data_IF_345009110614
#
_entry.id   IF_345009110614
#
_cell.length_a   1.000
_cell.length_b   1.000
_cell.length_c   1.000
_cell.angle_alpha   90.00
_cell.angle_beta   90.00
_cell.angle_gamma   90.00
#
_symmetry.space_group_name_H-M   'P 1'
#
loop_
_entity.id
_entity.type
_entity.pdbx_description
1 polymer ?
#
# COMPACT_ATOMS: atom_id res chain seq x y z
N UNK A 1 -74.95 -34.19 -17.07
CA UNK A 1 -73.92 -34.22 -16.42
C UNK A 1 -72.40 -34.16 -16.95
N UNK A 2 -72.47 -32.74 -17.30
CA UNK A 2 -70.82 -32.74 -17.96
C UNK A 2 -69.75 -32.27 -16.83
N UNK A 3 -68.88 -33.25 -16.70
CA UNK A 3 -67.76 -32.70 -15.51
C UNK A 3 -66.80 -31.78 -15.98
N UNK A 4 -66.27 -30.59 -15.57
CA UNK A 4 -65.56 -30.03 -15.70
C UNK A 4 -64.21 -29.79 -15.19
N UNK A 5 -63.12 -30.63 -16.14
CA UNK A 5 -61.98 -31.05 -15.39
C UNK A 5 -61.16 -29.05 -15.54
N UNK A 6 -60.62 -28.42 -14.66
CA UNK A 6 -59.94 -27.59 -15.04
C UNK A 6 -58.16 -27.86 -14.42
N UNK A 7 -57.57 -27.90 -15.15
CA UNK A 7 -56.42 -28.05 -15.31
C UNK A 7 -55.54 -26.79 -14.78
N UNK A 8 -54.80 -26.89 -13.51
CA UNK A 8 -53.97 -25.76 -13.41
C UNK A 8 -52.93 -25.76 -13.60
N UNK A 9 -52.27 -24.99 -14.48
CA UNK A 9 -50.80 -24.84 -14.78
C UNK A 9 -49.93 -24.33 -13.86
N UNK A 10 -49.10 -24.71 -13.26
CA UNK A 10 -48.48 -23.89 -12.28
C UNK A 10 -47.03 -23.70 -13.28
N UNK A 11 -47.07 -22.18 -13.62
CA UNK A 11 -45.78 -22.31 -13.96
C UNK A 11 -44.39 -21.64 -13.01
N UNK A 12 -43.95 -22.85 -12.64
CA UNK A 12 -42.71 -22.27 -12.19
C UNK A 12 -41.88 -21.66 -12.54
N UNK A 13 -41.70 -20.40 -12.24
CA UNK A 13 -40.58 -19.30 -12.05
C UNK A 13 -38.99 -19.89 -11.94
N UNK A 14 -38.75 -20.85 -12.20
CA UNK A 14 -36.70 -21.15 -12.35
C UNK A 14 -36.23 -19.54 -12.31
N UNK A 15 -36.25 -18.97 -10.75
CA UNK A 15 -35.13 -17.98 -10.46
C UNK A 15 -33.64 -18.52 -10.88
N UNK A 16 -32.70 -18.03 -11.97
CA UNK A 16 -31.74 -18.28 -12.26
C UNK A 16 -31.29 -17.38 -11.23
N UNK A 17 -30.15 -17.49 -10.41
CA UNK A 17 -29.47 -17.16 -9.66
C UNK A 17 -28.03 -17.04 -10.93
N UNK A 18 -27.69 -15.79 -11.41
CA UNK A 18 -26.38 -15.42 -11.76
C UNK A 18 -25.20 -16.04 -10.73
N UNK A 19 -25.02 -17.20 -11.10
CA UNK A 19 -23.66 -16.59 -9.44
C UNK A 19 -22.40 -15.72 -10.46
N UNK A 20 -22.57 -14.60 -9.88
CA UNK A 20 -21.21 -13.68 -10.17
C UNK A 20 -20.30 -14.50 -9.81
N UNK A 21 -19.32 -14.88 -10.85
CA UNK A 21 -17.98 -15.15 -10.62
C UNK A 21 -17.31 -14.34 -9.88
N UNK A 22 -16.40 -14.94 -8.59
CA UNK A 22 -15.65 -13.66 -7.85
C UNK A 22 -14.56 -12.90 -9.30
N UNK A 23 -14.75 -11.17 -9.19
CA UNK A 23 -13.50 -11.18 -9.32
C UNK A 23 -12.20 -11.35 -9.86
N UNK A 24 -11.73 -11.70 -10.88
CA UNK A 24 -10.38 -12.28 -11.43
C UNK A 24 -8.80 -11.44 -10.67
N UNK A 25 -8.42 -12.29 -9.97
CA UNK A 25 -7.54 -11.07 -8.55
C UNK A 25 -6.32 -10.74 -9.90
N UNK A 26 -6.22 -9.64 -9.73
CA UNK A 26 -5.11 -8.86 -10.13
C UNK A 26 -3.81 -9.79 -10.35
N UNK A 27 -3.17 -9.65 -11.00
CA UNK A 27 -1.73 -10.55 -11.66
C UNK A 27 -0.51 -9.43 -11.49
N UNK A 28 0.58 -9.48 -10.42
CA UNK A 28 1.31 -8.64 -10.06
C UNK A 28 2.52 -9.69 -10.77
N UNK A 29 3.45 -9.08 -11.96
CA UNK A 29 5.08 -9.52 -11.85
C UNK A 29 5.38 -9.13 -11.45
N UNK A 30 6.29 -9.77 -10.30
CA UNK A 30 7.91 -8.48 -10.19
C UNK A 30 9.25 -9.60 -10.87
N UNK A 31 10.03 -8.33 -11.54
CA UNK A 31 11.23 -8.47 -12.95
C UNK A 31 12.38 -8.37 -11.51
N UNK A 32 13.28 -9.45 -10.93
CA UNK A 32 14.45 -9.27 -9.39
C UNK A 32 15.27 -9.68 -10.77
N UNK A 33 16.42 -8.76 -10.84
CA UNK A 33 17.38 -9.38 -11.36
C UNK A 33 18.78 -8.09 -10.57
N UNK A 34 18.71 -7.68 -9.40
CA UNK A 34 19.80 -7.06 -8.89
C UNK A 34 20.40 -7.25 -7.70
N UNK A 35 21.58 -8.16 -7.26
CA UNK A 35 21.82 -8.87 -5.92
C UNK A 35 22.63 -7.48 -5.37
N UNK A 36 23.11 -6.26 -5.61
CA UNK A 36 23.85 -5.63 -4.66
C UNK A 36 22.65 -4.56 -3.46
N UNK A 37 21.88 -4.82 -3.77
CA UNK A 37 20.59 -4.12 -2.88
C UNK A 37 19.66 -5.32 -2.36
N UNK A 38 20.24 -6.79 -2.55
CA UNK A 38 19.11 -7.70 -2.39
C UNK A 38 17.88 -7.89 -3.03
N UNK A 39 17.49 -7.42 -3.83
CA UNK A 39 16.50 -7.32 -4.72
C UNK A 39 15.91 -8.80 -4.96
N UNK A 40 16.51 -9.71 -5.05
CA UNK A 40 16.81 -11.02 -5.41
C UNK A 40 15.77 -12.00 -3.67
N UNK A 41 16.32 -11.10 -2.56
CA UNK A 41 15.73 -11.62 -1.59
C UNK A 41 14.10 -10.79 -1.19
N UNK A 42 14.32 -9.73 -1.12
CA UNK A 42 13.45 -8.71 -0.46
C UNK A 42 11.70 -8.75 -1.40
N UNK A 43 11.83 -8.84 -2.78
CA UNK A 43 10.80 -8.54 -3.77
C UNK A 43 9.85 -10.08 -3.61
N UNK A 44 10.41 -11.12 -3.36
CA UNK A 44 9.80 -12.33 -3.33
C UNK A 44 9.05 -12.72 -1.65
N UNK A 45 9.59 -11.97 -0.80
CA UNK A 45 8.76 -12.14 0.34
C UNK A 45 8.08 -10.92 0.33
N UNK A 46 8.50 -9.67 0.10
CA UNK A 46 7.12 -8.40 -0.12
C UNK A 46 5.82 -9.04 -0.99
N UNK A 47 6.11 -9.57 -2.45
CA UNK A 47 5.59 -10.31 -3.16
C UNK A 47 3.95 -11.40 -2.04
N UNK A 48 4.95 -12.56 -1.27
CA UNK A 48 4.02 -13.15 -0.50
C UNK A 48 3.21 -12.15 0.36
N UNK A 49 3.69 -11.06 1.10
CA UNK A 49 3.28 -10.30 1.67
C UNK A 49 2.13 -9.83 0.86
N UNK A 50 1.78 -8.78 0.20
CA UNK A 50 0.87 -7.95 -0.45
C UNK A 50 0.09 -9.56 -0.95
N UNK A 51 0.10 -10.49 -1.57
CA UNK A 51 -0.42 -11.82 -1.97
C UNK A 51 -1.28 -11.93 -0.66
N UNK A 52 -0.96 -12.08 0.54
CA UNK A 52 -1.83 -12.49 1.46
C UNK A 52 -2.97 -11.30 1.99
N UNK A 53 -2.10 -10.13 1.99
CA UNK A 53 -2.78 -8.73 2.78
C UNK A 53 -3.71 -8.68 1.67
N UNK A 54 -3.50 -8.40 0.56
CA UNK A 54 -4.69 -8.08 -0.64
C UNK A 54 -5.13 -9.31 -1.45
N UNK A 55 -4.62 -10.27 -1.14
CA UNK A 55 -5.61 -11.13 -2.26
C UNK A 55 -5.07 -11.42 -3.77
N UNK A 56 -4.23 -10.55 -4.63
CA UNK A 56 -3.40 -10.45 -5.37
C UNK A 56 -2.43 -11.71 -5.61
N UNK A 57 -3.09 -12.33 -6.98
CA UNK A 57 -2.11 -12.58 -7.65
C UNK A 57 -0.94 -12.99 -7.65
N UNK A 58 0.19 -13.19 -7.42
CA UNK A 58 2.06 -12.53 -7.43
C UNK A 58 3.09 -13.44 -8.19
N UNK A 59 3.88 -12.66 -8.95
CA UNK A 59 4.74 -14.15 -9.77
C UNK A 59 6.03 -12.98 -9.48
N UNK A 60 6.94 -14.08 -9.06
CA UNK A 60 8.30 -13.36 -9.00
C UNK A 60 9.63 -14.05 -9.91
N UNK A 61 9.78 -13.45 -11.05
CA UNK A 61 10.88 -14.01 -11.82
C UNK A 61 12.38 -13.53 -11.36
N UNK A 62 13.10 -14.30 -11.18
CA UNK A 62 14.37 -13.70 -10.98
C UNK A 62 15.57 -14.05 -12.62
N UNK A 63 16.71 -13.21 -12.18
CA UNK A 63 17.34 -13.34 -13.44
C UNK A 63 18.40 -14.73 -13.50
N UNK A 64 18.57 -15.51 -14.33
CA UNK A 64 19.71 -16.28 -14.55
C UNK A 64 20.88 -15.38 -14.55
N UNK A 65 21.75 -16.70 -14.57
CA UNK A 65 23.56 -15.83 -14.71
C UNK A 65 23.91 -15.36 -15.79
N UNK A 66 22.60 -15.46 -17.12
CA UNK A 66 23.11 -15.00 -18.25
C UNK A 66 21.98 -14.23 -18.72
N UNK A 67 21.54 -13.09 -18.01
CA UNK A 67 20.89 -11.50 -18.01
C UNK A 67 20.08 -12.35 -18.59
N UNK A 68 18.95 -13.28 -18.19
CA UNK A 68 17.58 -13.70 -18.90
C UNK A 68 16.57 -13.73 -17.77
N UNK A 69 15.53 -13.99 -18.12
CA UNK A 69 14.33 -14.96 -17.27
C UNK A 69 13.38 -16.15 -17.93
N UNK A 70 13.21 -16.97 -16.62
CA UNK A 70 12.84 -18.10 -17.20
C UNK A 70 11.53 -17.66 -17.05
N UNK A 71 10.53 -18.55 -18.03
CA UNK A 71 8.94 -17.56 -17.80
C UNK A 71 8.26 -16.50 -18.42
N UNK A 72 9.21 -15.61 -18.69
CA UNK A 72 8.95 -14.25 -19.24
C UNK A 72 7.63 -14.28 -20.12
N UNK A 73 7.04 -15.31 -20.91
CA UNK A 73 5.79 -15.04 -21.29
C UNK A 73 4.90 -15.07 -20.56
N UNK A 74 5.07 -15.03 -19.00
CA UNK A 74 3.83 -14.68 -17.91
C UNK A 74 3.32 -13.14 -17.58
N UNK A 75 4.49 -12.70 -18.45
CA UNK A 75 3.89 -10.82 -18.96
C UNK A 75 2.68 -10.89 -19.52
N UNK A 76 2.29 -11.71 -20.79
CA UNK A 76 1.16 -11.65 -21.15
C UNK A 76 -0.23 -11.44 -20.46
N UNK A 77 0.19 -12.16 -19.24
CA UNK A 77 -1.11 -12.23 -18.29
C UNK A 77 -1.14 -11.03 -17.03
N UNK A 78 -0.26 -10.32 -16.78
CA UNK A 78 -0.07 -9.39 -15.98
C UNK A 78 -0.71 -8.46 -16.33
N UNK A 79 -1.39 -7.57 -14.74
CA UNK A 79 -2.10 -6.56 -14.53
C UNK A 79 -1.01 -5.41 -14.25
N UNK A 80 -0.24 -5.82 -14.03
CA UNK A 80 1.06 -4.82 -13.30
C UNK A 80 2.11 -5.26 -13.64
N UNK A 81 3.30 -4.99 -13.75
CA UNK A 81 4.92 -5.34 -13.98
C UNK A 81 6.02 -4.28 -12.65
N UNK A 82 6.39 -5.04 -11.95
CA UNK A 82 7.11 -4.73 -11.13
C UNK A 82 8.29 -4.78 -10.97
N UNK A 83 9.48 -3.74 -11.99
CA UNK A 83 10.86 -3.88 -12.00
C UNK A 83 11.92 -3.46 -11.08
N UNK A 84 12.25 -4.67 -10.89
CA UNK A 84 13.53 -3.93 -9.77
C UNK A 84 15.03 -4.70 -10.29
N UNK A 85 15.36 -4.50 -11.46
CA UNK A 85 16.57 -4.88 -12.51
C UNK A 85 18.05 -3.97 -12.76
N UNK A 86 18.97 -4.45 -12.69
CA UNK A 86 20.17 -3.83 -12.90
C UNK A 86 20.71 -3.51 -14.01
N UNK A 87 20.93 -3.17 -14.95
CA UNK A 87 22.25 -3.25 -15.83
C UNK A 87 22.42 -4.62 -16.80
N UNK A 88 21.23 -5.26 -16.83
CA UNK A 88 20.69 -6.63 -17.79
C UNK A 88 20.71 -6.18 -19.59
N UNK A 89 21.27 -7.00 -19.98
CA UNK A 89 21.55 -7.33 -21.49
C UNK A 89 20.97 -8.25 -21.72
N UNK A 90 19.35 -7.93 -21.77
CA UNK A 90 18.42 -8.88 -22.24
C UNK A 90 18.51 -9.98 -23.61
N UNK A 91 18.42 -11.01 -23.83
CA UNK A 91 17.89 -11.74 -25.45
C UNK A 91 16.86 -10.49 -25.96
N UNK A 92 17.00 -10.27 -27.24
CA UNK A 92 16.05 -9.65 -28.20
C UNK A 92 14.58 -10.08 -28.09
N UNK A 93 14.28 -11.38 -27.83
CA UNK A 93 12.75 -11.67 -27.47
C UNK A 93 11.79 -11.47 -26.80
N UNK A 94 13.13 -11.62 -25.16
CA UNK A 94 12.77 -11.34 -23.85
C UNK A 94 12.91 -9.69 -23.69
N UNK A 95 13.58 -8.54 -24.56
CA UNK A 95 13.51 -7.42 -24.18
C UNK A 95 12.25 -7.39 -25.29
N UNK A 96 11.87 -7.65 -26.46
CA UNK A 96 10.62 -8.03 -27.20
C UNK A 96 9.30 -8.00 -26.19
N UNK A 97 9.40 -8.76 -25.46
CA UNK A 97 8.21 -9.56 -24.53
C UNK A 97 8.23 -8.13 -23.97
N UNK A 98 9.06 -7.65 -23.02
CA UNK A 98 9.06 -6.38 -21.93
C UNK A 98 8.07 -5.61 -22.97
N UNK A 99 8.87 -5.13 -24.59
CA UNK A 99 8.11 -3.94 -24.64
C UNK A 99 7.03 -3.77 -25.05
N UNK A 100 6.87 -4.91 -25.56
CA UNK A 100 4.67 -5.60 -25.94
C UNK A 100 3.99 -5.23 -25.02
N UNK A 101 4.24 -5.80 -23.64
CA UNK A 101 3.61 -5.72 -22.29
C UNK A 101 3.75 -4.07 -21.74
N UNK A 102 4.75 -3.49 -22.34
CA UNK A 102 4.86 -1.65 -21.86
C UNK A 102 3.58 -1.27 -22.78
N UNK A 103 3.75 -1.59 -24.41
CA UNK A 103 2.81 -0.97 -25.55
C UNK A 103 1.44 -1.13 -25.02
N UNK A 104 1.10 -2.38 -24.80
CA UNK A 104 -0.05 -2.92 -24.33
C UNK A 104 -0.60 -1.87 -23.57
N UNK A 105 -0.82 -0.42 -23.12
CA UNK A 105 -1.22 0.37 -22.33
C UNK A 105 -1.26 -0.13 -20.48
N UNK A 106 -0.46 -1.44 -20.34
CA UNK A 106 -0.81 -1.62 -18.83
C UNK A 106 0.28 -1.16 -18.08
N UNK A 107 0.32 -0.56 -17.06
CA UNK A 107 0.96 -0.12 -15.62
C UNK A 107 2.12 -0.69 -15.40
N UNK A 108 3.08 0.48 -15.16
CA UNK A 108 4.44 0.11 -14.98
C UNK A 108 5.01 0.17 -13.29
N UNK A 109 5.92 0.09 -12.23
CA UNK A 109 6.16 -0.02 -11.14
C UNK A 109 8.01 0.05 -11.25
N UNK A 110 8.91 1.02 -11.43
CA UNK A 110 10.01 1.03 -11.34
C UNK A 110 10.36 1.36 -9.69
N UNK A 111 11.52 0.38 -9.37
CA UNK A 111 11.92 0.64 -8.25
C UNK A 111 13.85 0.55 -8.01
N UNK A 112 14.07 1.78 -7.80
CA UNK A 112 15.29 1.97 -7.37
C UNK A 112 16.58 2.05 -8.61
N UNK A 113 17.02 0.27 -8.96
CA UNK A 113 18.07 0.36 -10.53
C UNK A 113 17.21 -0.07 -11.30
N UNK A 114 15.94 0.31 -11.35
CA UNK A 114 15.44 -0.02 -12.21
C UNK A 114 15.10 1.48 -13.02
N UNK A 115 15.80 2.12 -13.30
CA UNK A 115 16.36 3.51 -13.96
C UNK A 115 17.40 3.44 -14.86
N UNK A 116 18.23 1.96 -14.96
CA UNK A 116 19.07 1.57 -15.40
C UNK A 116 19.17 -0.07 -15.66
N UNK A 117 17.94 -0.56 -15.45
CA UNK A 117 17.68 -1.78 -15.76
C UNK A 117 18.29 -2.48 -16.85
N UNK A 118 18.41 -1.63 -18.24
CA UNK A 118 18.48 -2.51 -19.26
C UNK A 118 19.30 -1.81 -19.99
N UNK A 119 20.36 -2.31 -20.25
CA UNK A 119 21.91 -1.87 -20.83
C UNK A 119 21.40 -1.78 -22.56
N UNK A 120 20.55 -2.45 -23.22
CA UNK A 120 19.67 -2.72 -24.31
C UNK A 120 18.95 -1.71 -25.08
N UNK A 121 18.17 -1.42 -24.07
CA UNK A 121 17.14 -0.29 -23.88
C UNK A 121 17.29 0.72 -22.83
N UNK A 122 18.40 2.02 -23.05
CA UNK A 122 18.68 2.85 -22.20
C UNK A 122 18.00 3.98 -22.04
N UNK A 123 17.04 4.14 -22.76
CA UNK A 123 15.92 5.65 -23.11
C UNK A 123 14.42 4.88 -21.87
N UNK A 124 14.60 3.40 -21.46
CA UNK A 124 13.44 3.33 -20.38
C UNK A 124 13.48 3.89 -19.06
N UNK A 125 14.56 4.77 -18.54
CA UNK A 125 13.71 5.61 -17.96
C UNK A 125 13.03 6.27 -18.18
N UNK A 126 13.76 7.20 -19.49
CA UNK A 126 13.13 8.97 -19.28
C UNK A 126 12.24 8.13 -19.84
N UNK A 127 11.56 7.35 -20.77
CA UNK A 127 10.17 7.17 -21.61
C UNK A 127 9.33 6.59 -20.49
N UNK A 128 9.59 5.87 -20.16
CA UNK A 128 8.60 4.63 -19.76
C UNK A 128 8.41 5.47 -17.92
N UNK A 129 9.45 5.05 -17.26
CA UNK A 129 9.66 5.69 -15.97
C UNK A 129 9.38 7.35 -15.58
N UNK A 130 9.99 8.05 -16.84
CA UNK A 130 9.95 9.51 -16.82
C UNK A 130 11.17 9.84 -15.81
N UNK A 131 12.02 9.69 -15.66
CA UNK A 131 13.23 9.95 -14.54
C UNK A 131 14.38 10.22 -15.61
N UNK A 132 15.42 10.26 -15.32
CA UNK A 132 16.80 11.23 -15.51
C UNK A 132 17.74 10.51 -15.06
N UNK A 133 18.36 9.29 -14.72
CA UNK A 133 19.59 9.19 -13.99
C UNK A 133 20.92 9.29 -14.09
N UNK A 134 21.23 9.97 -13.43
CA UNK A 134 22.84 10.26 -13.82
C UNK A 134 24.18 9.90 -12.62
N UNK A 135 23.57 8.89 -12.01
CA UNK A 135 24.26 8.00 -10.95
C UNK A 135 23.41 8.72 -9.49
N UNK A 136 24.59 8.75 -8.94
CA UNK A 136 23.74 9.17 -7.00
C UNK A 136 25.20 9.42 -6.06
N UNK A 137 24.78 10.01 -5.36
CA UNK A 137 25.83 10.86 -4.09
C UNK A 137 26.34 9.69 -3.77
N UNK A 138 27.19 9.75 -2.76
CA UNK A 138 28.21 8.86 -1.51
C UNK A 138 27.00 7.96 -0.74
N UNK A 139 27.50 6.64 -0.87
CA UNK A 139 26.57 6.03 -0.33
C UNK A 139 26.41 6.00 1.49
N UNK A 140 27.74 7.00 1.88
CA UNK A 140 27.68 7.13 3.43
C UNK A 140 26.60 8.63 3.73
N UNK A 141 26.35 9.08 2.97
CA UNK A 141 25.44 10.25 2.87
C UNK A 141 23.82 9.91 3.60
N UNK A 142 23.43 10.27 4.69
CA UNK A 142 22.04 9.85 5.01
C UNK A 142 21.04 10.89 4.81
N UNK A 143 20.07 10.11 3.42
CA UNK A 143 19.33 10.90 3.52
C UNK A 143 18.09 10.72 4.26
N UNK A 144 17.31 12.37 3.42
CA UNK A 144 16.35 12.12 4.25
C UNK A 144 14.99 12.81 3.26
N UNK A 145 13.99 11.54 3.06
CA UNK A 145 12.63 11.54 2.00
C UNK A 145 11.32 12.57 2.51
N UNK A 146 11.41 13.70 1.92
CA UNK A 146 9.90 14.34 2.35
C UNK A 146 8.98 14.88 1.73
N UNK A 147 7.79 14.80 1.55
CA UNK A 147 6.32 14.64 0.73
C UNK A 147 6.78 16.31 -0.13
N UNK A 148 6.61 16.42 -1.05
CA UNK A 148 6.28 17.37 -2.22
C UNK A 148 5.09 18.16 -1.60
N UNK A 149 5.07 19.02 -0.87
CA UNK A 149 4.14 19.81 -0.55
C UNK A 149 2.62 19.92 -0.34
N UNK A 150 2.72 19.94 -2.20
CA UNK A 150 1.74 20.49 -2.92
C UNK A 150 0.78 18.94 -3.08
N UNK A 151 1.62 18.03 -2.84
CA UNK A 151 0.86 16.26 -3.28
C UNK A 151 0.70 16.09 -2.17
N UNK A 152 0.63 16.69 -1.20
CA UNK A 152 0.39 15.80 -0.08
C UNK A 152 -0.93 14.76 0.15
N UNK A 153 -2.11 15.69 -0.75
CA UNK A 153 -3.44 14.45 -0.89
C UNK A 153 -2.81 13.43 -1.87
N UNK A 154 -2.30 12.77 -2.62
CA UNK A 154 -2.00 12.63 -3.38
C UNK A 154 -2.25 11.06 -3.23
N UNK A 155 -2.91 9.95 -3.89
CA UNK A 155 -3.25 8.68 -2.79
C UNK A 155 -2.27 8.00 -2.83
N UNK A 156 -0.94 8.00 -3.44
CA UNK A 156 0.18 6.78 -3.69
C UNK A 156 0.47 7.67 -1.93
N UNK A 157 0.41 9.07 -1.09
CA UNK A 157 1.19 8.99 -0.35
C UNK A 157 0.35 8.90 0.91
N UNK A 158 -1.00 8.47 1.06
CA UNK A 158 -1.50 8.08 1.97
C UNK A 158 -0.70 7.36 3.63
N UNK A 159 -1.07 7.46 4.22
CA UNK A 159 -0.21 6.91 5.41
C UNK A 159 1.10 6.78 5.10
N UNK A 160 1.84 7.97 4.16
CA UNK A 160 3.39 7.90 4.25
C UNK A 160 3.57 9.18 5.13
N UNK A 161 4.43 9.46 5.84
CA UNK A 161 4.74 10.35 6.93
C UNK A 161 6.13 11.22 6.16
N UNK A 162 6.01 12.43 5.92
CA UNK A 162 6.79 12.86 5.18
C UNK A 162 8.21 13.15 6.52
N UNK A 163 9.39 13.35 5.88
CA UNK A 163 10.65 13.46 6.54
C UNK A 163 11.41 12.10 7.78
N UNK A 164 11.33 10.92 6.35
CA UNK A 164 11.60 9.44 7.00
C UNK A 164 12.98 9.41 6.32
N UNK A 165 14.15 8.83 7.07
CA UNK A 165 15.23 8.20 6.48
C UNK A 165 15.41 7.26 5.33
N UNK A 166 16.30 7.67 4.62
CA UNK A 166 16.33 6.44 3.16
C UNK A 166 17.33 5.58 3.52
N UNK A 167 16.64 4.16 3.35
CA UNK A 167 18.01 3.08 3.86
C UNK A 167 18.86 3.21 2.33
N UNK A 168 19.08 4.16 1.29
CA UNK A 168 20.64 3.85 0.04
C UNK A 168 20.29 5.48 -0.53
N UNK A 169 21.84 5.59 -1.25
CA UNK A 169 22.18 6.81 -1.51
C UNK A 169 21.13 7.58 -2.18
N UNK A 170 21.16 8.65 -2.50
CA UNK A 170 20.60 9.86 -3.36
C UNK A 170 20.71 9.58 -4.79
N UNK A 171 19.81 9.50 -5.17
CA UNK A 171 20.05 9.25 -6.59
C UNK A 171 20.25 10.89 -7.50
N UNK A 172 20.83 10.88 -9.08
CA UNK A 172 20.61 12.10 -9.35
C UNK A 172 19.65 12.15 -10.31
N UNK A 173 18.25 12.71 -10.46
CA UNK A 173 17.33 12.49 -11.49
C UNK A 173 16.82 13.39 -12.18
N UNK A 174 17.46 14.82 -11.51
CA UNK A 174 16.84 16.14 -12.11
C UNK A 174 17.79 16.47 -13.83
N UNK A 175 16.71 17.07 -15.00
CA UNK A 175 15.43 16.80 -14.72
C UNK A 175 14.18 15.72 -14.46
N UNK A 176 13.13 15.98 -14.18
CA UNK A 176 12.55 14.71 -14.74
C UNK A 176 11.63 14.66 -16.03
N UNK A 177 11.30 14.37 -16.69
CA UNK A 177 10.72 14.32 -18.05
C UNK A 177 9.05 15.05 -17.47
N UNK A 178 8.64 15.61 -18.66
CA UNK A 178 7.93 16.83 -18.31
C UNK A 178 6.67 16.58 -17.84
N UNK A 179 6.24 15.47 -18.37
CA UNK A 179 5.19 14.61 -17.54
C UNK A 179 4.96 13.90 -16.28
N UNK A 180 6.02 14.02 -15.86
CA UNK A 180 6.19 13.27 -14.35
C UNK A 180 5.98 14.30 -13.46
N UNK A 181 5.50 13.68 -12.48
CA UNK A 181 5.17 14.70 -11.20
C UNK A 181 5.62 14.01 -9.98
N UNK A 182 6.64 14.91 -9.14
CA UNK A 182 7.33 14.41 -8.34
C UNK A 182 6.71 14.42 -6.90
N UNK A 183 6.70 13.32 -6.35
CA UNK A 183 5.68 13.02 -5.26
C UNK A 183 6.28 13.05 -3.88
N UNK A 184 7.71 13.06 -3.98
CA UNK A 184 8.84 12.78 -2.48
C UNK A 184 9.89 13.12 -3.50
N UNK A 185 10.55 14.22 -2.33
CA UNK A 185 11.85 14.37 -2.94
C UNK A 185 12.82 14.19 -1.63
N UNK A 186 14.05 13.88 -1.82
CA UNK A 186 15.22 13.21 -1.07
C UNK A 186 16.68 14.25 -0.80
N UNK A 187 17.01 14.60 0.73
CA UNK A 187 17.49 15.08 0.50
C UNK A 187 19.35 15.07 1.31
N UNK A 188 20.41 15.40 1.07
CA UNK A 188 21.47 14.54 1.70
C UNK A 188 22.56 15.91 1.89
N UNK A 189 23.16 16.07 3.23
CA UNK A 189 23.63 17.00 3.54
C UNK A 189 24.58 17.80 2.46
N UNK A 190 24.79 19.09 1.75
CA UNK A 190 25.42 19.67 1.46
C UNK A 190 25.51 19.28 -0.60
N UNK A 191 23.98 18.81 -0.32
CA UNK A 191 23.43 18.79 -1.91
C UNK A 191 22.22 19.17 -2.10
N UNK A 192 22.03 19.29 -3.26
CA UNK A 192 20.49 19.84 -3.78
C UNK A 192 19.46 18.59 -3.32
N UNK A 193 18.48 18.99 -3.38
CA UNK A 193 17.15 17.92 -3.61
C UNK A 193 17.36 17.25 -4.60
N UNK A 194 16.66 15.84 -4.63
CA UNK A 194 16.48 15.32 -5.59
C UNK A 194 15.04 14.53 -5.44
N UNK A 195 14.38 14.46 -6.61
CA UNK A 195 13.29 13.45 -6.74
C UNK A 195 13.40 12.18 -6.57
N UNK A 196 13.09 11.42 -5.32
CA UNK A 196 13.31 9.94 -4.91
C UNK A 196 11.87 9.18 -5.47
N UNK A 197 10.63 9.85 -5.62
CA UNK A 197 9.42 9.18 -6.06
C UNK A 197 8.89 10.14 -6.75
N UNK A 198 8.18 9.17 -7.87
CA UNK A 198 7.50 10.78 -8.94
C UNK A 198 6.50 9.29 -9.39
N UNK A 199 5.61 10.31 -10.34
CA UNK A 199 4.20 8.99 -11.16
C UNK A 199 4.58 10.10 -12.46
N UNK A 200 4.38 9.28 -13.64
CA UNK A 200 4.91 9.60 -14.97
C UNK A 200 3.71 8.75 -16.12
N UNK A 201 3.67 9.34 -17.17
CA UNK A 201 2.55 8.50 -18.26
C UNK A 201 3.47 8.77 -19.51
N UNK A 202 3.33 7.11 -19.85
CA UNK A 202 3.68 6.92 -21.33
C UNK A 202 2.83 5.98 -21.81
N UNK A 203 2.27 6.41 -23.20
CA UNK A 203 0.74 6.51 -24.09
C UNK A 203 -0.16 5.47 -23.46
N UNK A 204 -0.56 6.60 -22.62
CA UNK A 204 -1.62 6.08 -21.69
C UNK A 204 -1.39 5.09 -20.04
N UNK A 205 0.09 4.65 -19.89
CA UNK A 205 -0.38 3.84 -19.25
C UNK A 205 0.65 4.85 -17.62
N UNK A 206 -0.18 3.97 -16.50
CA UNK A 206 0.43 4.57 -15.32
C UNK A 206 1.79 3.82 -14.77
N UNK A 207 2.36 4.76 -14.62
CA UNK A 207 4.13 4.81 -14.06
C UNK A 207 4.48 5.39 -12.88
N UNK A 208 4.65 4.30 -11.76
CA UNK A 208 5.31 5.10 -11.17
C UNK A 208 6.74 4.71 -10.71
N UNK A 209 7.69 5.45 -10.52
CA UNK A 209 9.20 5.21 -9.71
C UNK A 209 9.06 5.18 -8.70
N UNK A 210 10.06 5.06 -7.92
CA UNK A 210 11.28 5.76 -6.97
C UNK A 210 12.69 4.84 -6.82
N UNK A 211 13.60 5.81 -6.36
CA UNK A 211 15.09 5.96 -6.28
C UNK A 211 15.01 4.92 -4.59
N UNK A 212 13.74 5.09 -4.12
CA UNK A 212 14.35 4.08 -2.63
C UNK A 212 13.72 2.72 -3.27
N UNK A 213 14.25 1.74 -1.86
CA UNK A 213 14.23 0.64 -1.98
C UNK A 213 15.31 -0.28 -1.96
N UNK A 214 16.23 0.50 -1.43
CA UNK A 214 17.51 -0.52 -0.34
C UNK A 214 17.05 -1.64 0.43
N UNK A 215 17.53 -2.65 0.59
CA UNK A 215 16.84 -3.17 1.46
C UNK A 215 16.25 -2.71 2.59
N UNK A 216 17.10 -1.87 3.36
CA UNK A 216 16.40 -1.35 4.87
C UNK A 216 15.42 -0.35 4.29
N UNK A 217 14.95 0.29 3.43
CA UNK A 217 13.59 0.84 3.10
C UNK A 217 12.69 -0.13 3.08
N UNK A 218 12.65 -1.92 2.81
CA UNK A 218 11.93 -2.38 3.27
C UNK A 218 11.17 -2.59 4.82
N UNK A 219 11.63 -2.27 5.40
CA UNK A 219 11.60 -2.44 6.84
C UNK A 219 11.11 -1.17 7.54
N UNK A 220 10.89 -0.07 6.83
CA UNK A 220 10.36 0.86 6.72
C UNK A 220 9.03 1.19 6.14
N UNK A 221 8.33 1.58 7.27
CA UNK A 221 6.69 1.41 7.01
C UNK A 221 6.22 2.58 5.90
N UNK A 222 6.91 3.37 6.22
CA UNK A 222 6.99 4.61 5.05
C UNK A 222 6.72 4.17 3.58
N UNK A 223 7.97 3.10 3.19
CA UNK A 223 8.26 2.54 1.99
C UNK A 223 7.27 1.47 2.02
N UNK A 224 6.66 0.95 2.74
CA UNK A 224 5.89 -0.28 2.27
C UNK A 224 4.41 0.28 2.28
N UNK A 225 4.07 1.27 2.56
CA UNK A 225 2.77 2.43 2.14
C UNK A 225 2.89 2.69 1.05
N UNK A 226 3.88 3.20 0.54
CA UNK A 226 4.53 4.42 -0.96
C UNK A 226 4.00 3.14 -1.96
N UNK A 227 4.83 1.89 -1.61
CA UNK A 227 5.15 0.91 -2.56
C UNK A 227 3.66 0.35 -2.71
N UNK A 228 2.58 0.12 -1.78
CA UNK A 228 1.56 -0.38 -1.74
C UNK A 228 0.67 0.86 -2.54
N UNK A 229 0.30 1.21 -1.84
CA UNK A 229 0.09 2.42 -2.58
C UNK A 229 -0.28 2.61 -4.16
N UNK A 230 1.02 2.75 -4.55
CA UNK A 230 1.76 3.20 -6.09
C UNK A 230 1.24 1.56 -6.50
N UNK A 231 0.80 0.64 -6.29
CA UNK A 231 0.36 -0.62 -6.63
C UNK A 231 -1.43 -0.30 -6.93
N UNK A 232 -1.70 0.24 -5.95
CA UNK A 232 -3.27 0.18 -5.79
C UNK A 232 -3.26 1.03 -7.16
N UNK A 233 -3.07 2.20 -7.48
CA UNK A 233 -3.00 3.46 -7.95
C UNK A 233 -2.58 3.16 -9.26
N UNK A 234 -1.63 2.45 -9.71
CA UNK A 234 -1.86 1.34 -10.77
C UNK A 234 -2.71 0.70 -11.54
N UNK A 235 -2.87 -0.56 -10.33
CA UNK A 235 -3.98 -1.08 -10.95
C UNK A 235 -5.70 -0.75 -11.01
N UNK A 236 -5.40 0.72 -10.70
CA UNK A 236 -7.19 1.36 -10.46
C UNK A 236 -6.87 2.28 -11.76
N UNK A 237 -6.75 1.88 -13.09
CA UNK A 237 -6.03 2.92 -13.97
C UNK A 237 -7.52 3.39 -14.50
N UNK A 238 -8.99 3.08 -13.89
CA UNK A 238 -10.19 3.39 -14.05
C UNK A 238 -10.98 3.74 -12.59
N UNK A 239 -10.84 4.66 -12.54
CA UNK A 239 -11.48 5.46 -11.44
C UNK A 239 -12.05 4.31 -10.43
N UNK A 240 -11.78 3.40 -9.45
CA UNK A 240 -11.96 3.03 -8.44
C UNK A 240 -11.70 3.51 -7.53
N UNK A 241 -12.51 4.65 -6.75
CA UNK A 241 -12.12 5.45 -5.68
C UNK A 241 -11.11 4.70 -4.49
N UNK A 242 -9.62 5.13 -4.54
CA UNK A 242 -9.64 5.08 -2.70
C UNK A 242 -10.95 4.78 -2.08
N UNK A 243 -10.57 3.87 -1.57
CA UNK A 243 -12.06 3.28 -0.51
C UNK A 243 -11.57 4.29 0.60
N UNK A 244 -11.87 5.98 0.71
CA UNK A 244 -11.87 6.66 1.43
C UNK A 244 -12.33 6.29 3.06
N UNK A 245 -11.77 6.91 4.00
CA UNK A 245 -12.13 6.57 5.59
C UNK A 245 -13.73 6.85 5.86
N UNK A 246 -14.39 7.78 5.09
CA UNK A 246 -15.92 7.92 4.47
C UNK A 246 -16.70 6.96 4.09
N UNK A 247 -16.13 6.40 2.85
CA UNK A 247 -16.71 5.11 2.50
C UNK A 247 -16.62 3.82 3.20
N UNK A 248 -14.99 3.10 3.84
CA UNK A 248 -15.17 2.57 5.13
C UNK A 248 -16.45 2.45 6.21
N UNK A 249 -16.29 4.12 7.07
CA UNK A 249 -17.09 4.32 7.68
C UNK A 249 -19.01 4.27 7.25
N UNK A 250 -18.85 4.67 5.99
CA UNK A 250 -20.51 4.32 5.35
C UNK A 250 -20.77 3.02 5.36
N UNK A 251 -19.79 2.43 4.85
CA UNK A 251 -20.22 0.61 4.71
C UNK A 251 -20.10 -0.23 6.46
N UNK A 252 -19.49 0.60 7.45
CA UNK A 252 -19.85 0.29 8.57
C UNK A 252 -20.49 0.96 9.66
N UNK A 253 -21.63 2.33 8.75
CA UNK A 253 -22.37 2.67 9.90
C UNK A 253 -21.96 3.88 10.69
N UNK A 254 -20.91 3.62 10.23
CA UNK A 254 -19.98 5.05 11.28
C UNK A 254 -20.42 6.41 10.68
N UNK A 255 -20.86 7.13 11.68
CA UNK A 255 -21.22 8.73 11.58
C UNK A 255 -19.96 9.25 11.50
N UNK A 256 -19.86 10.46 10.98
CA UNK A 256 -18.34 11.39 11.21
C UNK A 256 -18.72 12.28 12.30
N UNK A 257 -17.47 12.14 12.83
CA UNK A 257 -17.76 13.31 14.83
C UNK A 257 -18.52 12.47 15.64
N UNK A 258 -19.10 11.18 15.55
CA UNK A 258 -19.73 10.58 16.75
C UNK A 258 -18.66 9.60 16.94
N UNK A 259 -18.85 8.65 18.30
CA UNK A 259 -17.65 7.80 18.44
C UNK A 259 -19.17 6.43 18.52
N UNK A 260 -17.97 5.62 17.26
CA UNK A 260 -18.91 4.41 16.98
C UNK A 260 -18.72 2.99 18.36
N UNK A 261 -19.35 2.34 18.81
CA UNK A 261 -18.92 1.52 20.10
C UNK A 261 -20.00 0.23 19.50
N UNK A 262 -18.25 -0.84 19.54
CA UNK A 262 -18.36 -2.24 18.92
C UNK A 262 -17.84 -3.22 19.52
N UNK A 263 -18.26 -4.64 19.61
CA UNK A 263 -18.09 -5.78 20.18
C UNK A 263 -16.77 -6.61 19.34
N UNK A 264 -16.41 -7.37 19.95
CA UNK A 264 -14.95 -8.11 19.31
C UNK A 264 -14.89 -8.33 17.54
N UNK A 265 -15.76 -8.54 17.79
CA UNK A 265 -16.13 -9.57 16.24
C UNK A 265 -15.63 -8.97 15.43
N UNK A 266 -16.73 -7.54 15.42
CA UNK A 266 -16.90 -6.52 14.35
C UNK A 266 -15.42 -5.85 14.53
N UNK A 267 -14.68 -5.50 15.68
CA UNK A 267 -13.99 -4.73 15.37
C UNK A 267 -12.85 -5.60 14.80
N UNK A 268 -12.25 -7.15 14.96
CA UNK A 268 -11.20 -7.90 14.71
C UNK A 268 -11.37 -7.77 13.15
N UNK A 269 -12.96 -7.59 12.75
CA UNK A 269 -13.08 -7.44 11.02
C UNK A 269 -12.68 -6.69 10.72
N UNK A 270 -13.23 -5.40 11.09
CA UNK A 270 -12.53 -4.09 10.97
C UNK A 270 -11.07 -3.78 10.69
N UNK A 271 -10.57 -4.33 11.68
CA UNK A 271 -8.78 -4.54 12.01
C UNK A 271 -7.98 -5.06 10.91
N UNK A 272 -8.60 -6.42 10.65
CA UNK A 272 -8.19 -7.31 9.40
C UNK A 272 -8.51 -6.92 8.35
N UNK A 273 -9.01 -5.62 8.31
CA UNK A 273 -9.06 -5.05 6.84
C UNK A 273 -7.87 -4.26 6.41
N UNK A 274 -7.30 -3.80 7.41
CA UNK A 274 -5.81 -3.00 7.48
C UNK A 274 -5.84 -1.60 7.02
N UNK A 275 -6.96 -0.91 6.89
CA UNK A 275 -7.31 0.16 6.26
C UNK A 275 -7.50 1.68 7.66
N UNK A 276 -7.14 0.82 9.04
CA UNK A 276 -7.79 1.95 10.28
C UNK A 276 -6.36 1.38 11.33
N UNK A 277 -6.11 2.42 11.79
CA UNK A 277 -5.11 2.54 12.60
C UNK A 277 -5.79 1.78 13.67
N UNK A 278 -4.83 1.11 14.60
CA UNK A 278 -4.98 0.71 15.75
C UNK A 278 -4.78 1.94 17.26
N UNK A 279 -5.28 2.02 18.27
CA UNK A 279 -5.12 2.81 19.56
C UNK A 279 -5.10 2.27 20.69
N UNK A 280 -4.00 2.09 20.98
CA UNK A 280 -4.27 1.60 22.70
C UNK A 280 -3.66 2.51 23.89
N UNK A 281 -5.11 2.98 24.66
CA UNK A 281 -5.03 3.80 25.71
C UNK A 281 -4.98 3.56 27.06
N UNK A 282 -4.46 2.55 27.22
CA UNK A 282 -3.76 1.76 28.42
C UNK A 282 -2.63 2.67 28.78
N UNK A 283 -2.46 2.20 30.29
CA UNK A 283 -1.24 2.43 30.68
C UNK A 283 0.23 1.75 30.23
N UNK A 284 1.69 2.26 30.10
CA UNK A 284 2.74 1.90 29.76
C UNK A 284 2.96 0.07 29.91
N UNK A 285 2.06 -0.04 31.62
CA UNK A 285 2.77 -1.60 32.18
C UNK A 285 1.37 -2.22 31.36
N UNK A 286 0.36 -1.77 31.37
CA UNK A 286 -0.69 -2.93 30.73
C UNK A 286 -0.13 -3.38 29.15
N UNK A 287 0.49 -2.36 28.82
CA UNK A 287 0.62 -1.77 26.97
C UNK A 287 2.06 -3.11 26.78
N UNK A 288 3.05 -2.94 27.88
CA UNK A 288 4.12 -3.92 27.89
C UNK A 288 4.08 -5.43 28.31
N UNK A 289 2.36 -5.78 28.40
CA UNK A 289 2.19 -6.69 29.14
C UNK A 289 1.36 -7.74 28.39
N UNK A 290 1.36 -6.89 27.01
CA UNK A 290 0.59 -7.27 25.93
C UNK A 290 -0.49 -6.50 25.60
N UNK A 291 -0.44 -6.52 24.42
CA UNK A 291 -1.31 -5.56 23.18
C UNK A 291 -1.85 -6.43 21.55
N UNK A 292 -2.79 -5.74 21.03
CA UNK A 292 -3.33 -5.80 19.53
C UNK A 292 -1.91 -5.47 18.89
N UNK A 293 -1.99 -6.19 18.05
CA UNK A 293 -0.58 -6.76 17.08
C UNK A 293 -0.74 -4.94 15.75
N UNK A 294 0.13 -4.38 16.02
CA UNK A 294 0.45 -2.91 14.48
C UNK A 294 -0.38 -1.77 15.52
N UNK A 295 -0.85 -1.92 16.86
CA UNK A 295 -1.49 -0.71 17.68
C UNK A 295 -0.40 0.32 18.05
N UNK A 296 -0.85 1.41 17.65
CA UNK A 296 -0.24 2.87 18.38
C UNK A 296 -0.51 3.01 19.55
N UNK A 297 0.29 2.96 20.89
CA UNK A 297 0.27 3.37 22.24
C UNK A 297 0.10 5.03 22.67
N UNK A 298 -0.71 5.40 23.21
CA UNK A 298 -0.99 7.23 23.84
C UNK A 298 -1.57 6.69 25.00
N UNK A 299 -0.63 6.50 26.05
CA UNK A 299 -1.67 6.15 27.73
C UNK A 299 -2.46 7.70 28.04
N UNK A 300 -3.93 7.11 27.85
CA UNK A 300 -5.25 8.22 28.59
C UNK A 300 -4.69 9.01 29.86
N UNK A 301 -3.74 8.15 30.83
CA UNK A 301 -3.51 9.29 31.43
C UNK A 301 -2.16 9.95 31.38
N UNK A 302 -1.57 9.64 30.43
CA UNK A 302 -0.42 10.95 30.45
C UNK A 302 -1.12 12.50 30.27
N UNK A 303 -0.08 13.42 30.73
CA UNK A 303 -0.34 14.91 30.74
C UNK A 303 -0.47 15.49 29.57
N UNK A 304 0.13 14.27 28.43
CA UNK A 304 0.63 15.13 27.26
C UNK A 304 -0.67 14.37 25.86
N UNK A 305 -1.47 13.52 26.55
CA UNK A 305 -2.07 12.69 26.00
C UNK A 305 -3.07 13.73 24.98
N UNK A 306 -3.51 14.71 24.97
CA UNK A 306 -3.82 15.62 23.95
C UNK A 306 -2.85 16.47 22.98
N UNK A 307 -1.84 16.23 22.99
CA UNK A 307 -0.83 16.52 22.28
C UNK A 307 -0.69 15.87 21.65
N UNK A 308 -0.20 14.34 21.84
CA UNK A 308 0.22 13.24 21.27
C UNK A 308 -0.98 12.76 20.35
N UNK A 309 -2.46 12.61 20.77
CA UNK A 309 -3.69 12.51 20.03
C UNK A 309 -3.87 14.26 18.99
N UNK A 310 -3.64 15.01 19.14
CA UNK A 310 -3.70 16.18 18.29
C UNK A 310 -2.44 15.98 17.06
N UNK A 311 -1.15 15.18 16.98
CA UNK A 311 -0.63 14.86 15.88
C UNK A 311 -1.21 13.77 14.83
N UNK A 312 -2.02 13.10 15.18
CA UNK A 312 -2.75 12.31 14.71
C UNK A 312 -3.57 12.81 13.77
N UNK A 313 -3.79 11.87 12.59
CA UNK A 313 -4.57 11.93 11.54
C UNK A 313 -5.94 12.26 11.38
N UNK A 314 -6.66 13.38 11.70
CA UNK A 314 -8.57 13.25 11.75
C UNK A 314 -9.28 12.53 10.76
N UNK A 315 -8.40 12.57 9.88
CA UNK A 315 -9.56 11.70 8.76
C UNK A 315 -9.14 10.63 8.69
N UNK A 316 -7.99 9.51 9.63
CA UNK A 316 -8.26 8.17 9.54
C UNK A 316 -9.17 7.56 10.72
N UNK A 317 -9.36 6.45 10.55
CA UNK A 317 -10.28 5.80 11.21
C UNK A 317 -9.95 5.29 12.58
N UNK A 318 -9.82 5.24 13.73
CA UNK A 318 -8.96 5.00 14.71
C UNK A 318 -9.91 3.67 15.67
N UNK A 319 -9.51 2.78 15.64
CA UNK A 319 -10.13 1.80 16.47
C UNK A 319 -9.48 1.71 17.94
N UNK A 320 -10.10 1.92 18.64
CA UNK A 320 -9.41 2.36 19.69
C UNK A 320 -10.15 1.15 21.24
N UNK A 321 -8.80 1.29 22.05
CA UNK A 321 -9.10 0.40 23.15
C UNK A 321 -8.61 0.55 24.45
N UNK A 322 -8.98 -0.22 25.54
CA UNK A 322 -8.57 0.35 26.69
C UNK A 322 -8.40 -1.24 27.25
N UNK A 323 -8.43 -1.21 28.61
CA UNK A 323 -8.62 -2.69 29.36
C UNK A 323 -10.17 -2.86 29.60
N UNK A 324 -11.26 -2.47 29.71
CA UNK A 324 -12.49 -2.41 29.59
C UNK A 324 -13.28 -1.76 29.29
N UNK A 325 -12.84 -1.24 28.12
CA UNK A 325 -13.65 -0.20 27.38
C UNK A 325 -14.09 1.28 27.90
N UNK A 326 -13.71 1.51 28.89
CA UNK A 326 -14.42 2.87 29.62
C UNK A 326 -13.55 3.88 29.52
N UNK A 327 -12.45 4.20 28.86
CA UNK A 327 -10.65 4.78 28.67
C UNK A 327 -11.21 4.78 27.49
N UNK A 328 -11.11 3.97 26.84
CA UNK A 328 -11.21 4.39 25.30
C UNK A 328 -12.98 5.44 24.56
N UNK A 329 -14.33 4.51 25.41
CA UNK A 329 -14.87 5.66 24.76
C UNK A 329 -14.77 6.69 25.31
N UNK A 330 -14.53 7.47 26.35
CA UNK A 330 -13.89 8.71 26.63
C UNK A 330 -12.97 9.37 25.92
N UNK A 331 -11.72 8.16 25.30
CA UNK A 331 -10.57 8.84 24.11
C UNK A 331 -11.66 9.11 23.20
N UNK A 332 -12.59 8.41 22.43
CA UNK A 332 -13.32 8.48 21.17
C UNK A 332 -13.98 10.36 21.35
N UNK A 333 -14.43 9.94 22.41
CA UNK A 333 -15.91 11.30 22.87
C UNK A 333 -14.44 12.16 22.26
N UNK A 334 -13.47 12.56 23.46
CA UNK A 334 -12.50 13.39 23.05
C UNK A 334 -11.81 13.57 21.95
N UNK A 335 -11.45 12.25 21.20
CA UNK A 335 -10.94 12.89 19.62
C UNK A 335 -12.05 13.01 18.86
N UNK A 336 -13.45 12.81 19.05
CA UNK A 336 -14.39 13.62 18.27
C UNK A 336 -14.37 15.28 18.56
N UNK A 337 -14.58 15.49 19.76
CA UNK A 337 -14.69 16.67 20.07
C UNK A 337 -13.19 17.76 19.55
N UNK A 338 -11.87 16.96 19.30
CA UNK A 338 -10.84 17.22 18.75
C UNK A 338 -10.97 17.37 17.11
N UNK A 339 -11.92 17.22 16.64
CA UNK A 339 -12.44 16.94 15.41
C UNK A 339 -11.67 15.54 14.44
N UNK A 340 -11.83 14.41 14.98
CA UNK A 340 -11.85 13.31 14.27
C UNK A 340 -12.70 12.80 13.91
N UNK A 341 -12.97 12.49 11.98
CA UNK A 341 -14.27 12.10 11.69
C UNK A 341 -14.65 10.74 12.43
N UNK A 342 -13.68 9.26 12.39
CA UNK A 342 -14.34 8.56 12.54
C UNK A 342 -13.27 7.48 14.00
N UNK A 343 -14.19 7.56 14.90
CA UNK A 343 -13.68 6.66 15.54
C UNK A 343 -14.17 5.40 16.44
N UNK A 344 -14.08 4.46 16.42
CA UNK A 344 -14.54 3.47 17.02
C UNK A 344 -13.81 2.92 18.17
N UNK A 345 -14.85 2.84 19.02
CA UNK A 345 -14.75 2.47 20.63
C UNK A 345 -14.91 0.51 20.81
N UNK A 346 -14.06 -0.16 20.93
CA UNK A 346 -14.34 -1.95 21.56
C UNK A 346 -14.55 -1.96 22.57
N UNK A 347 -16.00 -2.46 23.14
CA UNK A 347 -16.74 -2.13 24.07
C UNK A 347 -16.74 -2.99 25.34
N UNK A 348 -15.67 -4.35 25.09
CA UNK A 348 -15.39 -5.18 25.69
C UNK A 348 -13.74 -4.59 26.27
N UNK A 349 -12.85 -3.91 25.54
CA UNK A 349 -11.65 -3.47 25.51
C UNK A 349 -10.99 -4.37 25.40
N UNK A 350 -9.41 -4.76 25.68
CA UNK A 350 -8.25 -6.02 25.84
C UNK A 350 -8.61 -6.92 26.45
N UNK A 351 -9.47 -6.79 27.52
CA UNK A 351 -9.91 -8.12 28.33
C UNK A 351 -10.56 -9.08 27.57
N UNK A 352 -12.09 -8.29 27.12
CA UNK A 352 -12.78 -9.14 26.19
C UNK A 352 -12.26 -9.77 25.03
N UNK A 353 -11.18 -8.82 24.25
CA UNK A 353 -10.36 -9.54 23.07
C UNK A 353 -9.85 -10.72 23.63
N UNK A 354 -8.68 -10.70 24.83
CA UNK A 354 -8.11 -11.59 24.97
C UNK A 354 -9.48 -13.43 25.51
N UNK A 355 -10.17 -12.74 26.35
CA UNK A 355 -11.43 -13.69 26.43
C UNK A 355 -12.11 -14.42 25.40
N UNK A 356 -12.16 -13.31 24.00
CA UNK A 356 -12.33 -14.01 22.88
C UNK A 356 -11.31 -15.08 22.10
N UNK A 357 -10.24 -14.82 22.93
CA UNK A 357 -8.78 -15.94 22.30
C UNK A 357 -8.26 -15.12 20.90
N UNK A 358 -8.24 -13.87 21.22
CA UNK A 358 -7.76 -13.19 19.99
C UNK A 358 -6.43 -13.03 19.79
N UNK A 359 -5.61 -12.90 18.98
CA UNK A 359 -4.23 -12.55 18.55
C UNK A 359 -3.59 -11.35 19.27
N UNK A 360 -2.30 -11.71 20.59
CA UNK A 360 -1.91 -10.90 21.34
C UNK A 360 -0.24 -10.65 20.67
N UNK A 361 0.07 -9.34 20.60
CA UNK A 361 1.70 -9.59 20.84
C UNK A 361 2.08 -8.84 22.05
N UNK A 362 3.17 -10.11 23.05
CA UNK A 362 3.62 -9.78 24.25
C UNK A 362 5.05 -8.31 23.48
#
# INVERSE_FOLDING_TARGET
MKSLIHFILVVGLFWQVKLSAAPAKQHIVFLTGESLYGSEITLPIYAETIKNKFGYQCTTLTRTDKDKFLNLEVLSQADLVVFYMRRMTLPADQLGQIKRYIESGKPVIGLRTASHAMQNWLVFDQLVLGGNYQGHHKNELIGKASIVPEMKSHPILNGVQSGFIMGGSLYKNTPLAKQATALITGEVKGHSAEPVAWTHTYKGNRSFYTSLGHQKDFENINFINLINNAIEWCLDGSSKSVVTSAEIAEKYGIESGQPFRIGVGLFEKMWKEGKMQLLDVRTSSEFTAGHIPGTKWIDWFSPNFDKEVAKLDKNMIYLVYCAGGVRSARACKKMSNMGFNFTVDLAPGFNGWKADGKTIKK
#
